data_IF_733470104994
#
_entry.id   IF_733470104994
#
_cell.length_a   1.000
_cell.length_b   1.000
_cell.length_c   1.000
_cell.angle_alpha   90.00
_cell.angle_beta   90.00
_cell.angle_gamma   90.00
#
_symmetry.space_group_name_H-M   'P 1'
#
loop_
_entity.id
_entity.type
_entity.pdbx_description
1 polymer ?
#
# COMPACT_ATOMS: atom_id res chain seq x y z
N UNK A 1 -45.16 8.00 -29.47
CA UNK A 1 -44.25 8.89 -28.61
C UNK A 1 -43.06 8.62 -28.66
N UNK A 2 -41.71 9.14 -29.32
CA UNK A 2 -40.44 8.59 -29.80
C UNK A 2 -39.58 8.71 -28.87
N UNK A 3 -39.18 7.57 -28.26
CA UNK A 3 -38.10 7.87 -27.11
C UNK A 3 -36.88 9.36 -27.85
N UNK A 4 -35.98 10.44 -27.39
CA UNK A 4 -35.18 11.18 -28.09
C UNK A 4 -33.92 10.44 -27.82
N UNK A 5 -33.10 10.79 -28.97
CA UNK A 5 -32.02 10.04 -29.29
C UNK A 5 -30.66 10.78 -28.32
N UNK A 6 -30.21 9.54 -28.06
CA UNK A 6 -28.97 9.18 -27.37
C UNK A 6 -28.28 10.60 -27.81
N UNK A 7 -27.66 11.92 -26.92
CA UNK A 7 -26.45 12.14 -27.11
C UNK A 7 -26.75 13.98 -27.15
N UNK A 8 -27.51 14.67 -27.00
CA UNK A 8 -27.64 15.89 -26.51
C UNK A 8 -28.22 16.19 -24.85
N UNK A 9 -27.55 16.65 -24.33
CA UNK A 9 -27.89 17.41 -23.18
C UNK A 9 -29.06 18.76 -23.33
N UNK A 10 -30.23 18.18 -22.86
CA UNK A 10 -30.89 19.42 -22.63
C UNK A 10 -30.67 20.30 -22.22
N UNK A 11 -31.24 21.98 -22.01
CA UNK A 11 -30.92 23.16 -21.26
C UNK A 11 -30.60 23.02 -19.71
N UNK A 12 -31.71 21.98 -19.23
CA UNK A 12 -32.43 21.32 -17.99
C UNK A 12 -31.42 20.94 -17.58
N UNK A 13 -29.99 19.78 -18.38
CA UNK A 13 -29.68 18.71 -17.67
C UNK A 13 -28.33 19.96 -17.91
N UNK A 14 -28.22 20.95 -18.51
CA UNK A 14 -26.49 21.85 -18.20
C UNK A 14 -26.41 23.05 -17.37
N UNK A 15 -28.09 22.79 -16.94
CA UNK A 15 -28.77 23.79 -15.71
C UNK A 15 -28.63 23.13 -14.34
N UNK A 16 -28.64 22.06 -14.35
CA UNK A 16 -28.50 21.03 -12.82
C UNK A 16 -27.05 20.37 -12.83
N UNK A 17 -26.55 20.71 -14.21
CA UNK A 17 -24.93 20.52 -13.92
C UNK A 17 -23.95 21.54 -13.20
N UNK A 18 -24.60 22.78 -13.87
CA UNK A 18 -24.00 23.74 -13.35
C UNK A 18 -24.52 24.46 -12.05
N UNK A 19 -25.58 24.04 -11.30
CA UNK A 19 -26.04 24.31 -10.23
C UNK A 19 -25.17 23.26 -9.13
N UNK A 20 -25.44 21.86 -9.47
CA UNK A 20 -24.54 20.92 -8.93
C UNK A 20 -23.07 21.17 -8.59
N UNK A 21 -22.47 21.64 -9.55
CA UNK A 21 -20.92 21.86 -9.81
C UNK A 21 -20.73 23.13 -9.16
N UNK A 22 -21.31 24.27 -8.94
CA UNK A 22 -21.30 25.63 -8.26
C UNK A 22 -21.50 25.27 -6.72
N UNK A 23 -22.32 24.18 -6.20
CA UNK A 23 -22.83 23.55 -5.09
C UNK A 23 -21.60 23.32 -4.86
N UNK A 24 -20.98 22.30 -5.14
CA UNK A 24 -20.06 21.37 -4.64
C UNK A 24 -18.99 22.17 -4.47
N UNK A 25 -18.39 23.42 -5.82
CA UNK A 25 -16.83 24.08 -5.69
C UNK A 25 -17.34 25.23 -4.34
N UNK A 26 -18.76 25.59 -4.18
CA UNK A 26 -19.12 26.50 -3.01
C UNK A 26 -18.91 26.51 -2.13
N UNK A 27 -19.60 24.65 -1.51
CA UNK A 27 -19.51 24.11 -0.49
C UNK A 27 -17.98 23.96 0.33
N UNK A 28 -17.30 23.39 -0.81
CA UNK A 28 -15.73 23.17 -0.93
C UNK A 28 -14.88 24.40 -0.58
N UNK A 29 -15.02 25.45 -0.88
CA UNK A 29 -14.62 26.87 -1.08
C UNK A 29 -14.52 27.34 0.94
N UNK A 30 -16.05 27.05 0.86
CA UNK A 30 -16.79 27.47 2.38
C UNK A 30 -16.13 26.48 3.32
N UNK A 31 -15.88 25.39 3.49
CA UNK A 31 -15.25 24.31 4.39
C UNK A 31 -13.72 24.51 4.36
N UNK A 32 -13.05 24.85 3.21
CA UNK A 32 -11.83 25.54 2.81
C UNK A 32 -10.95 26.53 3.95
N UNK A 33 -12.04 27.58 3.85
CA UNK A 33 -12.02 28.89 4.43
C UNK A 33 -12.53 28.46 5.97
N UNK A 34 -13.33 27.58 6.63
CA UNK A 34 -13.10 27.40 7.80
C UNK A 34 -11.89 26.62 8.22
N UNK A 35 -11.58 26.14 7.60
CA UNK A 35 -10.05 25.23 8.33
C UNK A 35 -8.98 26.13 7.70
N UNK A 36 -8.91 27.24 6.78
CA UNK A 36 -7.88 27.99 7.02
C UNK A 36 -8.36 29.39 8.13
N UNK A 37 -9.58 29.43 8.69
CA UNK A 37 -9.57 30.56 9.72
C UNK A 37 -9.12 29.63 11.00
N UNK A 38 -9.49 28.71 11.01
CA UNK A 38 -8.57 27.89 11.97
C UNK A 38 -7.51 27.13 12.37
N UNK A 39 -7.06 27.36 10.80
CA UNK A 39 -5.43 27.52 10.79
C UNK A 39 -4.75 28.41 11.31
N UNK A 40 -5.15 29.50 10.40
CA UNK A 40 -4.87 30.37 11.05
C UNK A 40 -4.63 31.49 12.77
N UNK A 41 -5.55 31.01 13.15
CA UNK A 41 -5.42 30.77 14.56
C UNK A 41 -5.60 30.10 15.64
N UNK A 42 -4.65 28.85 14.82
CA UNK A 42 -4.03 27.76 15.71
C UNK A 42 -3.47 28.39 16.24
N UNK A 43 -2.30 28.97 16.34
CA UNK A 43 -1.17 28.89 17.50
C UNK A 43 -1.65 30.33 18.25
N UNK A 44 -3.25 31.08 18.57
CA UNK A 44 -3.29 31.38 19.78
C UNK A 44 -4.30 30.50 20.35
N UNK A 45 -5.01 29.37 20.28
CA UNK A 45 -5.44 28.75 20.80
C UNK A 45 -4.53 27.96 21.99
N UNK A 46 -5.27 28.10 22.94
CA UNK A 46 -4.44 27.21 24.30
C UNK A 46 -4.66 25.57 24.14
N UNK A 47 -3.45 25.44 24.60
CA UNK A 47 -3.71 23.64 24.71
C UNK A 47 -4.69 22.46 24.95
N UNK A 48 -5.62 23.50 25.81
CA UNK A 48 -7.20 22.71 26.38
C UNK A 48 -8.21 22.65 25.05
N UNK A 49 -8.12 24.06 24.39
CA UNK A 49 -9.19 23.97 22.90
C UNK A 49 -8.55 23.02 22.07
N UNK A 50 -7.22 23.20 21.92
CA UNK A 50 -6.86 22.18 20.21
C UNK A 50 -6.99 20.69 20.81
N UNK A 51 -6.83 20.27 22.35
CA UNK A 51 -7.30 18.68 22.41
C UNK A 51 -8.15 18.93 22.60
N UNK A 52 -9.39 19.50 23.05
CA UNK A 52 -11.03 19.73 23.17
C UNK A 52 -11.91 19.42 21.91
N UNK A 53 -11.30 20.29 20.89
CA UNK A 53 -11.84 19.97 19.66
C UNK A 53 -11.94 18.50 18.33
N UNK A 54 -10.00 17.85 19.16
CA UNK A 54 -9.86 16.66 18.51
C UNK A 54 -10.71 15.63 19.48
N UNK A 55 -10.55 15.93 20.65
CA UNK A 55 -11.35 14.94 21.36
C UNK A 55 -12.83 14.91 21.26
N UNK A 56 -13.68 15.70 20.71
CA UNK A 56 -14.80 16.27 20.81
C UNK A 56 -15.42 15.64 19.17
N UNK A 57 -14.69 15.97 18.35
CA UNK A 57 -14.54 14.87 16.93
C UNK A 57 -14.21 13.65 17.32
N UNK A 58 -13.56 13.45 17.93
CA UNK A 58 -13.24 11.82 18.05
C UNK A 58 -14.75 10.96 18.49
N UNK A 59 -15.25 11.75 19.61
CA UNK A 59 -16.75 11.19 20.28
C UNK A 59 -17.82 11.69 18.86
N UNK A 60 -17.91 12.63 18.44
CA UNK A 60 -18.54 12.67 17.80
C UNK A 60 -18.48 11.30 16.62
N UNK A 61 -17.56 10.85 15.94
CA UNK A 61 -17.52 10.42 14.86
C UNK A 61 -17.63 8.66 15.67
N UNK A 62 -17.48 8.97 16.80
CA UNK A 62 -17.64 7.14 17.41
C UNK A 62 -19.16 7.15 18.00
N UNK A 63 -19.76 8.13 18.38
CA UNK A 63 -21.21 8.24 18.14
C UNK A 63 -21.86 7.40 16.57
N UNK A 64 -21.40 8.64 15.17
CA UNK A 64 -21.79 8.52 14.19
C UNK A 64 -21.75 7.36 13.76
N UNK A 65 -20.13 6.58 13.84
CA UNK A 65 -20.14 5.24 13.18
C UNK A 65 -20.80 3.92 14.12
N UNK A 66 -21.30 4.28 15.10
CA UNK A 66 -22.17 3.31 16.11
C UNK A 66 -23.56 4.01 15.36
N UNK A 67 -23.78 4.37 15.74
CA UNK A 67 -25.53 4.92 15.21
C UNK A 67 -25.90 4.50 13.53
N UNK A 68 -24.99 4.84 13.27
CA UNK A 68 -24.78 4.19 11.74
C UNK A 68 -24.48 2.75 10.74
N UNK A 69 -23.69 2.19 12.00
CA UNK A 69 -23.50 1.01 11.85
C UNK A 69 -24.42 -0.11 11.29
N UNK A 70 -25.47 0.14 10.76
CA UNK A 70 -26.04 -0.80 9.25
C UNK A 70 -26.01 -0.90 8.04
N UNK A 71 -25.56 0.51 8.30
CA UNK A 71 -25.64 0.95 6.77
C UNK A 71 -23.44 1.24 6.18
N UNK A 72 -23.22 0.15 5.65
CA UNK A 72 -22.10 -0.22 5.45
C UNK A 72 -21.12 1.04 5.23
N UNK A 73 -21.70 1.76 3.85
CA UNK A 73 -20.96 3.25 3.41
C UNK A 73 -20.59 4.05 4.58
N UNK A 74 -21.51 4.41 5.63
CA UNK A 74 -21.92 5.46 6.70
C UNK A 74 -20.63 4.98 7.71
N UNK A 75 -20.73 3.17 7.67
CA UNK A 75 -20.14 2.70 9.00
C UNK A 75 -18.44 2.83 8.40
N UNK A 76 -18.37 2.57 7.25
CA UNK A 76 -16.84 2.73 6.62
C UNK A 76 -16.35 4.13 6.79
N UNK A 77 -16.75 4.97 6.17
CA UNK A 77 -16.44 6.60 6.05
C UNK A 77 -16.49 6.94 7.92
N UNK A 78 -17.08 6.47 8.65
CA UNK A 78 -16.68 7.02 10.24
C UNK A 78 -15.45 6.44 10.87
N UNK A 79 -15.61 5.14 10.51
CA UNK A 79 -14.07 4.12 10.53
C UNK A 79 -13.02 4.58 10.26
N UNK A 80 -12.70 5.18 8.95
CA UNK A 80 -11.78 6.26 8.12
C UNK A 80 -11.80 7.42 8.61
N UNK A 81 -12.50 7.76 9.10
CA UNK A 81 -12.22 9.46 10.15
C UNK A 81 -11.46 8.98 11.04
N UNK A 82 -12.06 8.02 11.88
CA UNK A 82 -11.84 7.58 13.56
C UNK A 82 -10.06 7.35 13.18
N UNK A 83 -9.84 6.65 12.32
CA UNK A 83 -8.41 6.18 12.05
C UNK A 83 -7.62 7.17 11.52
N UNK A 84 -8.06 8.53 11.12
CA UNK A 84 -6.84 9.87 11.17
C UNK A 84 -7.39 10.82 12.19
N UNK A 85 -8.44 10.30 13.12
CA UNK A 85 -8.03 11.05 14.10
C UNK A 85 -7.49 10.82 14.93
N UNK A 86 -7.33 9.53 15.01
CA UNK A 86 -6.58 9.25 15.91
C UNK A 86 -4.90 9.13 15.71
N UNK A 87 -4.62 9.58 14.67
CA UNK A 87 -3.30 9.99 14.04
C UNK A 87 -3.31 11.82 14.79
N UNK A 88 -4.27 12.23 14.13
CA UNK A 88 -4.28 13.71 14.67
C UNK A 88 -4.31 14.24 16.13
N UNK A 89 -4.97 13.49 16.74
CA UNK A 89 -4.53 13.39 18.41
C UNK A 89 -3.73 13.36 18.80
N UNK A 90 -2.58 12.12 18.67
CA UNK A 90 -1.56 11.87 18.75
C UNK A 90 -0.52 13.21 18.28
N UNK A 91 -0.67 13.58 17.31
CA UNK A 91 0.27 14.66 16.37
C UNK A 91 -0.13 16.00 17.58
N UNK A 92 -1.24 16.50 17.83
CA UNK A 92 -1.33 17.38 18.52
C UNK A 92 -0.55 17.70 19.99
N UNK A 93 -1.15 16.29 20.65
CA UNK A 93 -0.74 15.91 21.57
C UNK A 93 1.03 16.24 21.84
N UNK A 94 1.70 15.32 20.54
CA UNK A 94 3.31 15.47 20.74
C UNK A 94 3.46 17.57 20.64
N UNK A 95 3.12 17.81 19.45
CA UNK A 95 3.51 19.11 19.09
C UNK A 95 2.86 19.86 20.76
N UNK A 96 1.79 19.75 21.34
CA UNK A 96 1.35 20.78 22.79
C UNK A 96 2.66 20.61 23.85
N UNK A 97 2.69 19.26 23.82
CA UNK A 97 3.72 19.14 24.98
C UNK A 97 5.19 18.62 25.13
N UNK A 98 5.41 18.77 23.30
CA UNK A 98 7.06 18.55 22.63
C UNK A 98 7.87 17.48 23.60
N UNK A 99 6.82 16.21 23.30
CA UNK A 99 7.27 15.38 24.25
C UNK A 99 8.67 14.67 23.25
N UNK A 100 9.06 15.46 22.43
CA UNK A 100 10.85 14.94 21.75
C UNK A 100 10.79 14.06 21.49
N UNK A 101 9.45 13.39 20.86
CA UNK A 101 9.27 12.28 20.77
C UNK A 101 9.55 12.16 19.11
N UNK A 102 10.28 11.22 18.65
CA UNK A 102 10.80 10.48 16.98
C UNK A 102 9.37 10.64 16.37
N UNK A 103 9.31 10.57 14.96
CA UNK A 103 8.40 10.41 14.38
C UNK A 103 7.70 9.03 14.11
N UNK A 104 8.79 8.26 14.36
CA UNK A 104 8.49 6.79 14.76
C UNK A 104 7.52 6.30 15.52
N UNK A 105 7.65 6.95 16.99
CA UNK A 105 6.85 6.61 17.88
C UNK A 105 5.51 7.13 17.64
N UNK A 106 5.35 8.25 17.04
CA UNK A 106 3.92 8.84 16.56
C UNK A 106 3.44 7.36 15.85
N UNK A 107 3.74 7.19 14.60
CA UNK A 107 3.71 6.04 13.68
C UNK A 107 3.11 4.78 14.50
N UNK A 108 3.98 4.48 15.23
CA UNK A 108 3.84 3.56 16.32
C UNK A 108 2.72 2.99 16.65
N UNK A 109 2.45 4.48 17.70
CA UNK A 109 1.69 4.96 18.68
C UNK A 109 0.42 4.89 17.79
N UNK A 110 0.36 5.39 16.83
CA UNK A 110 -1.73 5.43 15.65
C UNK A 110 -1.14 4.12 15.78
N UNK A 111 -0.19 3.31 14.89
CA UNK A 111 -0.45 1.61 14.42
C UNK A 111 -1.36 1.19 15.18
N UNK A 112 -0.51 1.11 16.29
CA UNK A 112 -1.22 0.44 17.22
C UNK A 112 -2.59 0.72 18.12
N UNK A 113 -2.64 2.24 18.78
CA UNK A 113 -4.20 2.47 18.72
C UNK A 113 -5.20 2.54 17.70
N UNK A 114 -4.98 1.68 16.45
CA UNK A 114 -6.03 1.69 15.38
C UNK A 114 -5.69 0.39 15.26
N UNK A 115 -5.34 -0.59 15.71
CA UNK A 115 -5.18 -2.01 15.31
C UNK A 115 -6.28 -2.89 15.22
N UNK A 116 -7.21 -2.47 16.28
CA UNK A 116 -8.66 -2.97 16.56
C UNK A 116 -9.83 -2.44 15.13
N UNK A 117 -9.62 -1.40 14.31
CA UNK A 117 -10.40 -1.15 13.88
C UNK A 117 -9.85 -1.72 12.16
N UNK A 118 -8.91 -2.71 12.79
CA UNK A 118 -9.01 -3.71 11.23
C UNK A 118 -9.74 -4.65 11.39
N UNK A 119 -10.23 -5.62 11.98
CA UNK A 119 -10.84 -6.86 11.48
C UNK A 119 -12.43 -5.92 11.89
N UNK A 120 -12.66 -4.94 12.01
CA UNK A 120 -14.15 -4.71 12.31
C UNK A 120 -14.26 -3.77 10.75
N UNK A 121 -13.14 -2.94 10.35
CA UNK A 121 -13.63 -3.13 8.81
C UNK A 121 -13.95 -3.88 7.80
N UNK A 122 -15.13 -3.84 7.25
CA UNK A 122 -16.26 -4.72 6.32
C UNK A 122 -15.77 -4.01 5.20
N UNK A 123 -15.34 -3.20 4.45
CA UNK A 123 -14.91 -2.96 3.21
C UNK A 123 -13.49 -2.79 2.92
N UNK A 124 -12.43 -3.24 4.20
CA UNK A 124 -10.89 -3.08 4.39
C UNK A 124 -10.41 -1.88 3.89
N UNK A 125 -10.90 -0.81 3.70
CA UNK A 125 -10.40 0.06 2.81
C UNK A 125 -9.32 1.02 4.40
N UNK A 126 -10.06 0.48 6.01
CA UNK A 126 -9.22 0.84 7.14
C UNK A 126 -8.04 -0.20 7.06
N UNK A 127 -8.42 -1.80 6.97
CA UNK A 127 -6.73 -2.92 6.85
C UNK A 127 -6.26 -2.01 5.91
N UNK A 128 -6.35 -1.68 4.77
CA UNK A 128 -5.31 -0.66 3.31
C UNK A 128 -4.42 0.69 4.12
N UNK A 129 -5.50 0.99 4.83
CA UNK A 129 -4.90 2.25 5.42
C UNK A 129 -4.07 1.79 6.74
N UNK A 130 -4.12 1.24 7.11
CA UNK A 130 -3.37 0.39 8.61
C UNK A 130 -1.86 -0.55 8.25
N UNK A 131 -1.99 -1.20 6.96
CA UNK A 131 -0.75 -1.69 6.61
C UNK A 131 -0.13 -0.38 5.63
N UNK A 132 -0.76 0.57 5.05
CA UNK A 132 -0.06 1.99 4.73
C UNK A 132 1.15 2.08 5.99
N UNK A 133 0.28 2.37 6.76
CA UNK A 133 0.70 2.64 8.42
C UNK A 133 1.89 2.02 8.80
N UNK A 134 1.27 0.88 8.89
CA UNK A 134 2.46 0.31 9.47
C UNK A 134 3.63 -0.60 9.43
N UNK A 135 3.64 -0.30 7.03
CA UNK A 135 4.59 -0.27 6.41
C UNK A 135 5.83 1.20 7.02
N UNK A 136 5.24 2.38 6.47
CA UNK A 136 5.66 3.46 7.32
C UNK A 136 5.99 3.36 8.76
N UNK A 137 5.41 2.42 9.71
CA UNK A 137 6.25 2.65 10.90
C UNK A 137 7.47 1.84 10.74
N UNK A 138 7.46 0.51 10.47
CA UNK A 138 8.61 -0.09 10.39
C UNK A 138 9.67 0.65 9.72
N UNK A 139 9.53 1.22 8.17
CA UNK A 139 10.56 2.05 7.51
C UNK A 139 11.15 2.87 8.40
N UNK A 140 10.37 3.88 9.05
CA UNK A 140 10.73 5.13 10.43
C UNK A 140 11.29 4.46 11.05
N UNK A 141 11.23 3.06 12.32
CA UNK A 141 12.16 2.39 12.71
C UNK A 141 13.49 2.35 12.81
N UNK A 142 13.34 1.80 11.08
CA UNK A 142 14.31 1.41 10.39
C UNK A 142 15.41 2.39 10.11
N UNK A 143 15.47 3.43 10.12
CA UNK A 143 15.79 4.96 9.73
C UNK A 143 16.27 5.63 11.48
N UNK A 144 15.49 5.17 11.99
CA UNK A 144 15.83 6.44 13.39
C UNK A 144 15.89 5.55 14.64
N UNK A 145 15.52 4.46 14.84
CA UNK A 145 15.91 3.53 16.24
C UNK A 145 16.99 1.73 15.77
N UNK A 146 16.42 1.70 14.39
CA UNK A 146 17.47 0.73 14.06
C UNK A 146 18.84 0.48 14.03
N UNK A 147 20.15 -0.13 14.05
CA UNK A 147 21.12 0.14 13.37
C UNK A 147 20.85 -0.46 11.86
N UNK A 148 21.33 0.29 10.83
CA UNK A 148 21.21 0.05 9.76
C UNK A 148 21.56 -1.04 8.88
N UNK A 149 22.60 -1.81 9.52
CA UNK A 149 23.12 -3.53 9.11
C UNK A 149 22.69 -4.35 9.87
N UNK A 150 21.70 -4.26 10.59
CA UNK A 150 20.82 -5.08 11.15
C UNK A 150 19.39 -5.33 10.79
N UNK A 151 18.95 -4.27 9.71
CA UNK A 151 17.55 -4.14 9.21
C UNK A 151 16.99 -4.97 8.20
N UNK A 152 17.97 -5.71 7.67
CA UNK A 152 17.55 -7.24 6.24
C UNK A 152 16.73 -7.93 7.46
N UNK A 153 17.16 -8.12 9.01
CA UNK A 153 16.01 -9.04 9.79
C UNK A 153 14.98 -8.31 10.20
N UNK A 154 14.82 -7.64 9.89
CA UNK A 154 12.83 -6.85 10.43
C UNK A 154 12.55 -6.39 8.97
N UNK A 155 13.06 -5.82 7.85
CA UNK A 155 12.23 -5.98 6.57
C UNK A 155 12.26 -7.19 6.28
N UNK A 156 12.61 -8.71 6.40
CA UNK A 156 12.59 -9.88 5.89
C UNK A 156 11.00 -10.48 6.44
N UNK A 157 11.28 -10.37 8.62
CA UNK A 157 10.14 -10.80 9.39
C UNK A 157 8.60 -9.89 8.84
N UNK A 158 9.03 -8.50 8.54
CA UNK A 158 8.07 -7.73 7.85
C UNK A 158 7.46 -8.44 6.26
N UNK A 159 7.99 -8.53 5.74
CA UNK A 159 7.82 -9.53 4.47
C UNK A 159 6.96 -9.98 4.49
N UNK A 160 7.61 -10.90 5.83
CA UNK A 160 6.38 -12.63 5.83
C UNK A 160 5.08 -12.13 6.52
N UNK A 161 4.92 -11.06 7.40
CA UNK A 161 3.65 -10.77 7.79
C UNK A 161 2.75 -10.49 6.83
N UNK A 162 2.91 -9.38 5.85
CA UNK A 162 2.61 -8.82 5.13
C UNK A 162 2.29 -9.86 3.90
N UNK A 163 2.94 -10.77 3.71
CA UNK A 163 2.47 -12.23 2.95
C UNK A 163 1.45 -12.73 3.38
N UNK A 164 1.43 -13.46 4.95
CA UNK A 164 0.42 -14.11 5.81
C UNK A 164 -0.30 -12.79 5.98
N UNK A 165 -0.94 -11.61 6.29
CA UNK A 165 -1.71 -10.72 6.17
C UNK A 165 -2.61 -10.92 4.41
N UNK A 166 -2.03 -10.39 3.62
CA UNK A 166 -2.46 -10.53 2.58
C UNK A 166 -2.67 -11.73 2.06
N UNK A 167 -2.40 -12.78 2.57
CA UNK A 167 -3.03 -14.25 2.45
C UNK A 167 -4.51 -14.79 2.99
N UNK A 168 -4.37 -13.90 4.78
CA UNK A 168 -5.78 -14.46 5.71
C UNK A 168 -6.65 -13.46 4.76
N UNK A 169 -6.48 -12.05 4.40
CA UNK A 169 -7.16 -11.61 3.85
C UNK A 169 -7.83 -11.89 2.57
N UNK A 170 -7.05 -12.18 2.14
CA UNK A 170 -7.90 -13.07 0.54
C UNK A 170 -8.62 -14.11 0.99
N UNK A 171 -8.68 -15.00 2.25
CA UNK A 171 -9.29 -16.03 2.56
C UNK A 171 -10.68 -15.30 2.99
N UNK A 172 -10.45 -14.46 4.03
CA UNK A 172 -11.85 -13.69 5.01
C UNK A 172 -12.83 -13.09 3.36
N UNK A 173 -12.17 -12.50 2.38
CA UNK A 173 -13.09 -11.88 1.76
C UNK A 173 -13.17 -12.47 -0.04
N UNK A 174 -12.80 -13.17 0.16
CA UNK A 174 -13.48 -14.14 -1.27
C UNK A 174 -13.48 -15.72 -1.09
N UNK A 175 -14.31 -16.07 -2.15
CA UNK A 175 -14.63 -17.81 -2.62
C UNK A 175 -13.56 -18.29 -3.39
N UNK A 176 -12.69 -19.48 -3.28
CA UNK A 176 -12.01 -20.23 -4.10
C UNK A 176 -11.65 -19.25 -4.94
N UNK A 177 -12.47 -19.48 -6.33
CA UNK A 177 -12.27 -19.13 -7.58
C UNK A 177 -13.79 -18.21 -7.90
N UNK A 178 -13.06 -16.73 -7.85
CA UNK A 178 -14.12 -15.66 -8.67
C UNK A 178 -12.99 -14.57 -9.33
N UNK A 179 -13.32 -14.72 -10.71
CA UNK A 179 -12.52 -13.47 -11.17
C UNK A 179 -13.06 -12.28 -10.86
N UNK A 180 -14.24 -12.25 -10.36
CA UNK A 180 -14.63 -10.41 -10.24
C UNK A 180 -14.51 -9.87 -8.82
N UNK A 181 -13.79 -10.58 -7.90
CA UNK A 181 -13.15 -10.47 -6.83
C UNK A 181 -11.97 -9.32 -6.64
N UNK A 182 -11.80 -8.45 -6.87
CA UNK A 182 -10.65 -7.93 -6.90
C UNK A 182 -10.27 -6.86 -5.54
N UNK A 183 -9.74 -8.50 -4.45
CA UNK A 183 -8.79 -7.70 -3.98
C UNK A 183 -8.07 -7.19 -3.51
N UNK A 184 -8.17 -6.00 -3.90
CA UNK A 184 -7.31 -4.59 -3.48
C UNK A 184 -6.33 -4.82 -2.56
N UNK A 185 -6.64 -5.38 -1.43
CA UNK A 185 -5.97 -5.27 -0.30
C UNK A 185 -4.71 -7.13 -0.49
N UNK A 186 -4.81 -7.76 -1.40
CA UNK A 186 -4.02 -8.85 -1.06
C UNK A 186 -2.80 -8.58 -2.00
N UNK A 187 -3.53 -7.74 -3.16
CA UNK A 187 -2.14 -6.98 -4.36
C UNK A 187 -1.36 -6.25 -3.71
N UNK A 188 -1.85 -5.00 -2.43
CA UNK A 188 -1.75 -4.54 -1.28
C UNK A 188 -0.55 -5.11 -0.32
N UNK A 189 -1.02 -6.12 0.07
CA UNK A 189 -0.63 -6.81 1.17
C UNK A 189 1.27 -7.19 0.46
N UNK A 190 0.85 -7.95 -0.88
CA UNK A 190 1.79 -8.59 -1.91
C UNK A 190 2.90 -7.09 -2.09
N UNK A 191 2.36 -6.44 -2.55
CA UNK A 191 3.26 -4.60 -3.01
C UNK A 191 4.03 -4.90 -1.27
N UNK A 192 3.32 -4.54 -0.65
CA UNK A 192 4.61 -4.77 0.56
C UNK A 192 5.38 -5.34 1.12
N UNK A 193 5.17 -6.80 0.76
CA UNK A 193 5.40 -7.90 1.19
C UNK A 193 7.07 -8.11 0.63
N UNK A 194 6.24 -7.78 -1.29
CA UNK A 194 7.93 -7.56 -1.96
C UNK A 194 8.81 -6.16 -1.94
N UNK A 195 8.04 -5.59 -1.86
CA UNK A 195 8.28 -4.04 -1.29
C UNK A 195 9.90 -4.08 -0.60
N UNK A 196 9.35 -4.37 1.02
CA UNK A 196 10.37 -4.96 2.04
C UNK A 196 11.32 -6.45 1.50
N UNK A 197 10.75 -7.28 0.70
CA UNK A 197 11.91 -7.86 0.38
C UNK A 197 13.15 -7.16 -0.28
N UNK A 198 12.70 -6.56 -1.29
CA UNK A 198 13.68 -5.96 -2.43
C UNK A 198 14.32 -4.59 -1.39
N UNK A 199 14.49 -4.35 0.00
CA UNK A 199 14.52 -3.59 1.11
C UNK A 199 15.95 -4.32 1.22
N UNK A 200 15.41 -5.75 1.78
CA UNK A 200 16.21 -6.73 1.96
C UNK A 200 17.55 -7.16 1.01
N UNK A 201 17.24 -6.81 -0.03
CA UNK A 201 18.59 -6.95 -1.59
C UNK A 201 19.37 -6.38 -0.93
N UNK A 202 18.81 -4.79 -1.62
CA UNK A 202 19.89 -3.53 -1.37
C UNK A 202 20.41 -3.79 -0.01
N UNK A 203 19.99 -4.04 1.42
CA UNK A 203 21.02 -3.94 2.48
C UNK A 203 21.95 -5.51 2.10
N UNK A 204 21.50 -6.43 1.86
CA UNK A 204 22.54 -7.49 1.36
C UNK A 204 23.36 -7.26 0.47
N UNK A 205 23.29 -6.53 -0.41
CA UNK A 205 23.81 -6.05 -1.56
C UNK A 205 25.35 -5.08 -1.18
N UNK A 206 24.38 -4.12 -0.35
CA UNK A 206 25.54 -3.17 0.47
C UNK A 206 26.21 -3.96 1.36
N UNK A 207 26.14 -4.76 1.72
CA UNK A 207 26.92 -5.20 2.94
C UNK A 207 28.09 -6.43 2.34
N UNK A 208 27.75 -7.06 0.96
CA UNK A 208 28.72 -7.52 0.58
C UNK A 208 29.88 -7.91 0.71
N UNK A 209 30.81 -7.32 1.15
CA UNK A 209 31.86 -7.34 1.83
C UNK A 209 32.09 -8.11 2.78
N UNK A 210 30.81 -8.39 3.64
CA UNK A 210 30.90 -8.82 5.23
C UNK A 210 30.75 -10.55 4.96
N UNK A 211 30.67 -11.01 3.91
CA UNK A 211 30.05 -12.19 3.19
C UNK A 211 31.68 -12.92 3.29
N UNK A 212 31.84 -14.30 4.35
CA UNK A 212 32.87 -15.20 4.39
C UNK A 212 33.61 -15.96 2.44
N UNK A 213 32.06 -16.02 2.46
CA UNK A 213 31.57 -16.92 0.67
C UNK A 213 31.43 -16.69 0.02
N UNK A 214 31.83 -16.89 -1.78
CA UNK A 214 30.50 -16.33 -2.80
C UNK A 214 29.66 -17.08 -2.68
N UNK A 215 28.89 -18.61 -2.13
CA UNK A 215 28.61 -19.19 -1.79
C UNK A 215 27.01 -18.78 -0.93
N UNK A 216 27.66 -18.30 -0.01
CA UNK A 216 26.49 -17.90 1.32
C UNK A 216 25.88 -16.49 0.74
N UNK A 217 26.46 -15.75 0.10
CA UNK A 217 26.59 -14.52 -0.37
C UNK A 217 25.25 -15.03 -2.09
N UNK A 218 25.40 -15.91 -2.70
CA UNK A 218 24.78 -16.05 -3.98
C UNK A 218 23.38 -16.48 -3.46
N UNK A 219 23.82 -17.59 -2.13
CA UNK A 219 22.49 -17.93 -1.51
C UNK A 219 21.16 -17.10 -1.22
N UNK A 220 21.75 -16.19 -0.30
CA UNK A 220 21.18 -15.15 0.48
C UNK A 220 20.33 -14.32 -1.08
N UNK A 221 21.01 -14.21 -1.85
CA UNK A 221 21.13 -12.88 -3.44
C UNK A 221 20.16 -13.34 -4.22
N UNK A 222 20.33 -14.66 -4.58
CA UNK A 222 19.85 -15.66 -5.72
C UNK A 222 18.50 -16.87 -5.60
N UNK A 223 18.92 -17.55 -4.62
CA UNK A 223 18.13 -18.68 -4.67
C UNK A 223 17.05 -18.57 -3.29
N UNK A 224 17.34 -18.20 -2.44
CA UNK A 224 16.05 -17.46 -1.39
C UNK A 224 14.86 -16.86 -1.98
N UNK A 225 15.32 -15.77 -3.05
CA UNK A 225 14.25 -14.85 -3.34
C UNK A 225 14.04 -15.43 -4.08
N UNK A 226 14.47 -16.12 -5.06
CA UNK A 226 13.94 -17.10 -6.45
C UNK A 226 12.94 -17.90 -6.20
N UNK A 227 12.91 -18.57 -4.53
CA UNK A 227 12.23 -19.57 -3.85
C UNK A 227 11.10 -18.65 -3.18
N UNK A 228 11.21 -17.63 -2.97
CA UNK A 228 10.33 -16.95 -2.27
C UNK A 228 9.25 -16.11 -3.56
N UNK A 229 9.81 -15.82 -4.81
CA UNK A 229 8.76 -15.05 -5.71
C UNK A 229 8.14 -16.37 -6.27
N UNK A 230 9.23 -17.65 -6.28
CA UNK A 230 8.01 -18.81 -6.50
C UNK A 230 6.99 -19.30 -6.39
N UNK A 231 7.41 -19.13 -4.96
CA UNK A 231 6.36 -19.78 -4.16
C UNK A 231 5.30 -18.96 -4.30
N UNK A 232 5.24 -17.58 -4.04
CA UNK A 232 4.43 -16.45 -4.53
C UNK A 232 3.83 -16.44 -5.44
N UNK A 233 4.47 -16.91 -6.39
CA UNK A 233 3.51 -17.02 -7.98
C UNK A 233 3.13 -18.42 -7.82
N UNK A 234 3.25 -19.27 -7.79
CA UNK A 234 2.81 -21.00 -7.72
C UNK A 234 1.30 -20.35 -6.93
N UNK A 235 0.79 -20.09 -5.56
CA UNK A 235 0.35 -19.71 -4.70
C UNK A 235 -0.92 -19.11 -5.67
N UNK A 236 -0.31 -17.79 -6.62
CA UNK A 236 -1.40 -16.97 -6.86
C UNK A 236 -1.82 -17.48 -8.27
N UNK A 237 -0.70 -18.43 -8.94
CA UNK A 237 -1.33 -18.75 -10.10
C UNK A 237 -2.02 -20.07 -10.33
N UNK A 238 -1.70 -21.11 -9.31
CA UNK A 238 -2.39 -21.92 -9.11
C UNK A 238 -3.77 -22.24 -7.74
N UNK A 239 -3.72 -21.44 -7.19
CA UNK A 239 -4.47 -21.59 -5.61
C UNK A 239 -5.49 -20.53 -5.87
N UNK A 240 -5.15 -19.05 -5.76
CA UNK A 240 -6.13 -18.03 -5.87
C UNK A 240 -6.24 -17.60 -7.21
N UNK A 241 -5.83 -17.79 -8.43
CA UNK A 241 -5.75 -17.33 -9.87
C UNK A 241 -6.01 -15.78 -9.36
N UNK A 242 -5.04 -14.23 -9.14
CA UNK A 242 -5.26 -12.98 -9.39
C UNK A 242 -4.41 -12.37 -9.86
N UNK A 243 -4.49 -11.62 -11.33
CA UNK A 243 -4.10 -11.37 -12.62
C UNK A 243 -3.04 -9.91 -11.80
N UNK A 244 -4.16 -9.20 -11.12
CA UNK A 244 -2.93 -7.79 -10.70
C UNK A 244 -2.06 -8.43 -9.78
N UNK A 245 -2.13 -9.63 -9.00
CA UNK A 245 -1.18 -9.92 -8.10
C UNK A 245 0.13 -10.45 -8.54
N UNK A 246 0.00 -11.53 -9.95
CA UNK A 246 0.72 -11.96 -10.68
C UNK A 246 1.53 -10.80 -11.18
N UNK A 247 0.63 -9.94 -12.06
CA UNK A 247 1.38 -8.64 -12.26
C UNK A 247 2.40 -7.78 -11.34
N UNK A 248 2.05 -7.84 -10.37
CA UNK A 248 2.97 -6.90 -8.92
C UNK A 248 4.18 -8.14 -8.92
N UNK A 249 4.27 -9.01 -8.67
CA UNK A 249 5.13 -10.55 -8.48
C UNK A 249 6.11 -10.43 -9.90
N UNK A 250 6.00 -10.53 -10.66
CA UNK A 250 6.54 -10.06 -12.04
C UNK A 250 7.10 -8.57 -12.35
N UNK A 251 6.19 -7.64 -11.67
CA UNK A 251 7.41 -6.28 -11.92
C UNK A 251 8.55 -5.91 -10.95
N UNK A 252 8.11 -6.93 -9.84
CA UNK A 252 9.32 -6.41 -8.77
C UNK A 252 10.04 -7.82 -8.85
N UNK A 253 9.77 -8.48 -9.79
CA UNK A 253 10.86 -9.85 -10.41
C UNK A 253 11.89 -8.86 -11.07
N UNK A 254 11.41 -8.14 -12.08
CA UNK A 254 12.21 -6.94 -12.53
C UNK A 254 12.91 -6.38 -12.27
N UNK A 255 12.58 -5.92 -10.68
CA UNK A 255 13.62 -5.21 -9.91
C UNK A 255 14.80 -6.08 -9.62
N UNK A 256 14.49 -7.28 -8.93
CA UNK A 256 15.20 -8.41 -8.26
C UNK A 256 16.52 -8.72 -9.82
N UNK A 257 16.17 -8.55 -11.08
CA UNK A 257 16.77 -8.74 -12.19
C UNK A 257 17.51 -7.28 -12.76
N UNK A 258 17.03 -6.65 -12.38
CA UNK A 258 18.25 -5.12 -12.28
C UNK A 258 18.88 -5.42 -11.21
N UNK A 259 18.68 -5.48 -9.83
CA UNK A 259 19.85 -5.76 -9.00
C UNK A 259 20.41 -6.67 -9.66
N UNK A 260 20.35 -7.88 -9.52
CA UNK A 260 21.69 -8.76 -9.94
C UNK A 260 22.36 -8.48 -11.78
N UNK A 261 21.79 -8.01 -12.46
CA UNK A 261 22.37 -8.02 -14.13
C UNK A 261 23.33 -6.54 -13.44
N UNK A 262 22.64 -5.61 -12.86
CA UNK A 262 24.35 -4.36 -12.22
C UNK A 262 24.79 -4.91 -11.72
N UNK A 263 25.22 -5.66 -11.04
CA UNK A 263 25.87 -6.25 -10.15
C UNK A 263 26.77 -7.27 -10.89
N UNK A 264 26.50 -8.40 -11.17
CA UNK A 264 26.74 -9.41 -12.35
C UNK A 264 27.84 -8.40 -13.57
N UNK A 265 27.10 -7.51 -14.14
CA UNK A 265 28.16 -7.03 -15.22
C UNK A 265 28.70 -5.83 -14.71
N UNK A 266 28.99 -5.37 -13.41
CA UNK A 266 29.88 -4.70 -13.10
C UNK A 266 29.50 -3.35 -13.15
N UNK A 267 27.89 -2.53 -13.22
CA UNK A 267 27.53 -1.95 -14.36
C UNK A 267 28.28 0.02 -12.89
N UNK A 268 28.40 -0.61 -12.06
CA UNK A 268 28.70 0.79 -11.51
C UNK A 268 30.64 0.74 -10.79
N UNK A 269 31.28 -0.44 -11.60
CA UNK A 269 32.60 -0.62 -11.03
C UNK A 269 33.63 -0.15 -12.04
N UNK A 270 33.17 -0.74 -13.67
CA UNK A 270 34.20 -0.82 -15.06
C UNK A 270 33.28 -1.12 -16.10
N UNK A 271 33.18 0.23 -16.45
CA UNK A 271 31.61 0.25 -17.57
C UNK A 271 32.02 0.08 -19.02
N UNK A 272 31.47 -1.46 -19.43
CA UNK A 272 31.91 -1.34 -20.90
C UNK A 272 30.58 -1.29 -21.74
N UNK A 273 30.84 -0.91 -22.61
CA UNK A 273 29.37 -0.47 -24.18
C UNK A 273 28.69 -1.92 -23.68
N UNK A 274 29.63 -3.23 -23.67
CA UNK A 274 29.29 -4.40 -23.99
C UNK A 274 28.22 -4.75 -22.61
N UNK A 275 28.84 -4.14 -21.46
CA UNK A 275 27.79 -4.04 -20.08
C UNK A 275 26.58 -3.93 -20.31
N UNK A 276 26.48 -2.46 -20.50
CA UNK A 276 25.18 -1.98 -20.93
C UNK A 276 24.27 -2.49 -21.41
N UNK A 277 25.05 -2.65 -22.75
CA UNK A 277 24.39 -3.78 -23.68
C UNK A 277 23.26 -4.84 -23.47
N UNK A 278 24.37 -5.65 -22.32
CA UNK A 278 24.12 -6.92 -21.90
C UNK A 278 22.73 -6.76 -20.56
N UNK A 279 22.92 -5.66 -20.25
CA UNK A 279 22.27 -4.87 -19.02
C UNK A 279 20.85 -4.82 -19.62
N UNK A 280 20.47 -3.97 -20.49
CA UNK A 280 19.39 -3.43 -21.54
C UNK A 280 19.18 -4.61 -22.05
N UNK A 281 19.30 -5.82 -22.46
CA UNK A 281 18.62 -6.93 -23.22
C UNK A 281 17.88 -7.65 -22.04
N UNK A 282 18.71 -8.24 -20.43
CA UNK A 282 18.40 -8.53 -19.50
C UNK A 282 16.70 -8.22 -19.28
N UNK A 283 16.70 -6.83 -19.41
CA UNK A 283 15.37 -6.06 -18.72
C UNK A 283 14.53 -6.37 -20.05
N UNK A 284 14.75 -6.54 -21.48
CA UNK A 284 14.07 -5.96 -22.67
C UNK A 284 13.34 -7.16 -22.35
N UNK A 285 14.11 -8.37 -22.33
CA UNK A 285 13.59 -9.88 -22.39
C UNK A 285 13.23 -10.52 -21.74
N UNK A 286 12.99 -9.55 -20.21
CA UNK A 286 12.23 -10.36 -18.68
C UNK A 286 10.70 -9.45 -19.27
N UNK A 287 11.02 -8.44 -19.77
CA UNK A 287 9.68 -7.28 -19.87
C UNK A 287 8.65 -8.06 -20.70
N UNK A 288 9.37 -8.45 -21.97
CA UNK A 288 8.35 -9.09 -22.77
C UNK A 288 8.12 -10.48 -22.35
N UNK A 289 9.41 -11.06 -21.63
CA UNK A 289 8.39 -12.54 -21.49
C UNK A 289 7.50 -12.26 -20.53
N UNK A 290 7.27 -11.18 -19.42
CA UNK A 290 6.75 -11.22 -18.42
C UNK A 290 4.81 -10.56 -18.94
N UNK A 291 5.49 -9.15 -19.86
CA UNK A 291 4.15 -9.26 -20.71
C UNK A 291 3.42 -10.52 -21.37
N UNK A 292 4.28 -11.19 -22.24
CA UNK A 292 3.71 -12.10 -23.24
C UNK A 292 3.22 -12.87 -22.37
N UNK A 293 3.84 -13.65 -21.37
CA UNK A 293 2.95 -14.37 -20.20
C UNK A 293 1.77 -14.09 -19.61
N UNK A 294 1.70 -12.55 -19.32
CA UNK A 294 0.62 -12.57 -18.58
C UNK A 294 -1.19 -12.49 -19.33
N UNK A 295 -0.45 -12.27 -20.76
CA UNK A 295 -1.07 -11.62 -21.95
C UNK A 295 -1.69 -13.61 -22.11
N UNK A 296 -0.84 -14.05 -22.25
CA UNK A 296 -1.06 -15.55 -22.30
C UNK A 296 -2.13 -16.31 -21.33
N UNK A 297 -1.84 -15.67 -19.77
CA UNK A 297 -2.15 -16.11 -18.79
C UNK A 297 -4.16 -15.91 -18.89
N UNK A 298 -3.99 -14.16 -19.31
CA UNK A 298 -5.25 -14.06 -19.47
C UNK A 298 -6.33 -14.33 -20.82
N UNK A 299 -5.93 -14.89 -21.72
CA UNK A 299 -5.98 -15.55 -22.84
C UNK A 299 -6.44 -16.72 -23.10
N UNK A 300 -6.21 -17.72 -21.57
CA UNK A 300 -6.34 -19.12 -21.61
C UNK A 300 -7.67 -18.95 -20.51
N UNK A 301 -7.61 -18.00 -19.65
CA UNK A 301 -8.85 -18.23 -19.05
C UNK A 301 -10.43 -16.88 -19.07
N UNK A 302 -10.20 -16.15 -20.02
CA UNK A 302 -11.09 -15.73 -21.13
C UNK A 302 -11.57 -16.55 -21.67
N UNK A 303 -11.36 -17.40 -22.48
CA UNK A 303 -11.91 -18.22 -23.32
C UNK A 303 -12.76 -18.92 -22.51
N UNK A 304 -13.14 -19.43 -21.34
CA UNK A 304 -14.02 -20.30 -20.95
C UNK A 304 -13.75 -21.67 -20.87
N UNK A 305 -12.24 -22.27 -21.07
CA UNK A 305 -11.72 -23.22 -21.03
C UNK A 305 -11.89 -23.52 -19.74
N UNK A 306 -12.65 -24.52 -18.69
CA UNK A 306 -12.83 -24.78 -17.59
C UNK A 306 -11.88 -26.29 -17.82
N UNK A 307 -10.31 -26.21 -17.76
CA UNK A 307 -9.95 -27.70 -17.78
C UNK A 307 -10.36 -28.48 -16.03
N UNK A 308 -10.39 -29.80 -16.33
CA UNK A 308 -10.67 -30.46 -15.50
C UNK A 308 -9.84 -30.46 -14.32
#
# INVERSE_FOLDING_TARGET
>A
MSLPPYGKKDLEDWIHFFESTLLIIGSALLLSGIFFLVAFNWNLLDRFTKLGIIFLLNIVFYLFTFFFRKKELLFEIGLTILFFLTGSALLVYGQIYQTGTDVYDLFLGWAILTLFLVPISRSGVVAGLWMVLFASTVYLYSVQVATGKENHFLFATTSLLFIFIGIVLDFQKSEFYSEKTKSFLSALGIFFALGFLNLVHVILFRIHSEFSTTLTYGFFQILLPLLFYGFVYIFYRWYRFRHLNLSLILLFGLGQILLKTADLFAIWAYSSAVNYLLFALSITLYTVWAVSHLNGLRRINGSGEVNP
#
